data_IF_777286814832
#
_entry.id   IF_777286814832
#
_cell.length_a   1.000
_cell.length_b   1.000
_cell.length_c   1.000
_cell.angle_alpha   90.00
_cell.angle_beta   90.00
_cell.angle_gamma   90.00
#
_symmetry.space_group_name_H-M   'P 1'
#
loop_
_entity.id
_entity.type
_entity.pdbx_description
1 polymer ?
#
# COMPACT_ATOMS: atom_id res chain seq x y z
N UNK A 1 33.58 -49.89 5.67
CA UNK A 1 32.63 -48.62 4.69
C UNK A 1 32.29 -47.72 5.80
N UNK A 2 32.87 -46.63 5.14
CA UNK A 2 32.82 -45.51 5.09
C UNK A 2 30.97 -45.39 5.32
N UNK A 3 30.65 -44.59 6.38
CA UNK A 3 29.39 -43.80 6.61
C UNK A 3 29.04 -42.89 5.25
N UNK A 4 28.44 -42.53 4.77
CA UNK A 4 28.17 -41.71 3.92
C UNK A 4 27.14 -40.40 4.70
N UNK A 5 28.12 -39.38 4.66
CA UNK A 5 27.45 -38.12 5.55
C UNK A 5 26.31 -37.21 4.95
N UNK A 6 25.12 -37.49 5.61
CA UNK A 6 24.15 -36.74 5.02
C UNK A 6 24.09 -35.39 5.63
N UNK A 7 22.97 -34.77 4.27
CA UNK A 7 23.86 -33.07 4.75
C UNK A 7 21.48 -32.61 4.59
N UNK A 8 21.36 -31.19 4.94
CA UNK A 8 20.08 -31.07 4.80
C UNK A 8 19.78 -30.19 3.54
N UNK A 9 19.16 -30.42 2.93
CA UNK A 9 19.03 -29.32 1.50
C UNK A 9 17.36 -28.67 1.67
N UNK A 10 17.50 -27.52 1.07
CA UNK A 10 15.89 -26.91 1.13
C UNK A 10 15.61 -27.21 -0.42
N UNK A 11 14.75 -27.54 -0.73
CA UNK A 11 14.18 -27.39 -2.45
C UNK A 11 13.36 -26.45 -2.73
N UNK A 12 13.66 -25.94 -3.39
CA UNK A 12 12.68 -24.36 -3.90
C UNK A 12 12.02 -24.58 -4.98
N UNK A 13 12.04 -25.55 -6.06
CA UNK A 13 11.59 -26.57 -7.26
C UNK A 13 11.53 -27.47 -6.83
N UNK A 14 10.39 -28.68 -7.43
CA UNK A 14 10.36 -29.88 -7.42
C UNK A 14 11.54 -30.28 -8.72
N UNK A 15 11.63 -31.39 -8.61
CA UNK A 15 13.39 -32.14 -9.54
C UNK A 15 13.03 -33.76 -9.44
N UNK A 16 13.42 -34.23 -10.42
CA UNK A 16 13.88 -35.36 -10.44
C UNK A 16 15.51 -35.57 -10.20
N UNK A 17 16.12 -36.08 -9.88
CA UNK A 17 17.53 -36.50 -10.15
C UNK A 17 17.58 -38.09 -10.34
N UNK A 18 18.33 -38.20 -11.46
CA UNK A 18 19.09 -39.78 -12.01
C UNK A 18 20.35 -39.44 -11.55
N UNK A 19 20.62 -40.64 -10.48
CA UNK A 19 21.69 -41.46 -9.95
C UNK A 19 22.85 -41.90 -10.86
N UNK A 20 23.86 -42.01 -10.48
CA UNK A 20 25.04 -43.18 -11.70
C UNK A 20 24.51 -44.79 -11.78
N UNK A 21 23.69 -45.04 -10.96
CA UNK A 21 23.51 -46.29 -11.01
C UNK A 21 22.01 -46.49 -11.54
N UNK A 22 21.27 -45.29 -12.53
CA UNK A 22 20.06 -45.04 -13.50
C UNK A 22 18.96 -44.91 -12.71
N UNK A 23 19.31 -45.08 -11.17
CA UNK A 23 18.15 -44.62 -10.29
C UNK A 23 17.29 -43.12 -10.26
N UNK A 24 16.00 -42.89 -9.91
CA UNK A 24 15.65 -41.74 -10.48
C UNK A 24 14.92 -41.61 -8.91
N UNK A 25 15.61 -40.02 -7.94
CA UNK A 25 15.15 -39.99 -6.93
C UNK A 25 14.44 -38.53 -7.03
N UNK A 26 12.76 -38.84 -6.78
CA UNK A 26 12.01 -37.40 -6.97
C UNK A 26 12.21 -36.57 -5.81
N UNK A 27 12.46 -35.34 -5.94
CA UNK A 27 12.54 -34.02 -4.80
C UNK A 27 11.28 -33.24 -4.96
N UNK A 28 10.10 -33.54 -4.00
CA UNK A 28 9.09 -31.95 -3.75
C UNK A 28 9.78 -31.10 -3.43
N UNK A 29 9.23 -29.82 -3.16
CA UNK A 29 9.35 -28.52 -2.01
C UNK A 29 9.66 -29.23 -0.65
N UNK A 30 10.63 -28.22 -0.11
CA UNK A 30 10.71 -28.91 1.41
C UNK A 30 11.80 -29.34 1.89
N UNK A 31 12.23 -29.62 2.91
CA UNK A 31 13.40 -30.12 3.50
C UNK A 31 13.86 -32.01 3.39
N UNK A 32 14.84 -32.10 3.27
CA UNK A 32 15.27 -33.20 2.46
C UNK A 32 16.71 -33.72 3.18
N UNK A 33 16.66 -34.66 3.66
CA UNK A 33 18.22 -35.24 4.40
C UNK A 33 18.78 -36.01 2.66
N UNK A 34 19.91 -35.66 2.48
CA UNK A 34 20.62 -36.39 1.40
C UNK A 34 21.96 -36.63 1.78
N UNK A 35 22.90 -37.46 0.41
CA UNK A 35 24.05 -37.48 0.78
C UNK A 35 25.01 -36.22 0.14
N UNK A 36 26.00 -36.44 0.38
CA UNK A 36 26.58 -35.12 0.54
C UNK A 36 27.16 -34.62 -1.15
N UNK A 37 27.07 -35.81 -1.79
CA UNK A 37 27.29 -35.97 -3.49
C UNK A 37 25.89 -35.63 -3.74
N UNK A 38 24.46 -36.08 -3.43
CA UNK A 38 23.50 -35.47 -4.04
C UNK A 38 23.25 -33.58 -3.54
N UNK A 39 24.04 -33.51 -2.70
CA UNK A 39 23.37 -31.87 -2.00
C UNK A 39 24.61 -31.43 -2.82
N UNK A 40 25.68 -31.90 -3.42
CA UNK A 40 26.62 -31.26 -4.23
C UNK A 40 26.30 -30.83 -5.64
N UNK A 41 25.18 -32.28 -6.30
CA UNK A 41 25.10 -32.41 -7.69
C UNK A 41 24.63 -31.02 -7.92
N UNK A 42 25.14 -30.58 -9.40
CA UNK A 42 24.27 -28.85 -10.40
C UNK A 42 23.63 -28.84 -10.21
N UNK A 43 22.42 -30.12 -10.60
CA UNK A 43 21.41 -30.33 -10.83
C UNK A 43 20.54 -29.57 -9.61
N UNK A 44 21.03 -30.65 -8.15
CA UNK A 44 20.44 -29.98 -7.24
C UNK A 44 20.67 -28.73 -6.39
N UNK A 45 21.68 -27.89 -6.96
CA UNK A 45 22.02 -27.14 -6.40
C UNK A 45 21.39 -25.84 -7.16
N UNK A 46 20.71 -26.00 -8.86
CA UNK A 46 19.82 -25.48 -8.90
C UNK A 46 18.29 -25.29 -8.44
N UNK A 47 17.85 -25.67 -7.46
CA UNK A 47 16.98 -26.13 -7.06
C UNK A 47 16.30 -26.08 -6.13
N UNK A 48 17.76 -26.32 -5.04
CA UNK A 48 17.79 -26.45 -3.22
C UNK A 48 18.70 -25.78 -3.22
N UNK A 49 19.20 -25.33 -1.83
CA UNK A 49 19.80 -24.71 -1.16
C UNK A 49 20.03 -26.03 -0.33
N UNK A 50 21.55 -25.34 0.61
CA UNK A 50 22.20 -26.61 1.48
C UNK A 50 21.74 -25.60 2.53
N UNK A 51 20.49 -26.26 3.84
CA UNK A 51 19.87 -25.64 4.78
C UNK A 51 21.17 -26.04 6.02
N UNK A 52 21.47 -24.99 6.50
CA UNK A 52 22.35 -25.67 8.03
C UNK A 52 21.18 -25.85 8.94
N UNK A 53 20.97 -26.60 9.20
CA UNK A 53 19.72 -27.16 10.30
C UNK A 53 20.62 -26.68 11.60
N UNK A 54 20.47 -25.49 11.80
CA UNK A 54 20.45 -24.99 13.40
C UNK A 54 19.04 -24.10 13.54
N UNK A 55 18.81 -25.09 14.62
CA UNK A 55 17.38 -24.34 15.16
C UNK A 55 17.22 -22.70 15.81
N UNK A 56 17.36 -22.10 14.91
CA UNK A 56 17.04 -20.53 15.69
C UNK A 56 16.17 -19.78 14.69
N UNK A 57 15.85 -20.06 12.64
CA UNK A 57 14.84 -19.35 12.27
C UNK A 57 13.61 -19.39 12.70
N UNK A 58 13.19 -20.40 13.31
CA UNK A 58 11.65 -19.84 13.49
C UNK A 58 11.29 -18.37 14.59
N UNK A 59 12.33 -18.50 15.69
CA UNK A 59 11.87 -17.01 16.54
C UNK A 59 12.19 -15.87 15.79
N UNK A 60 13.31 -15.83 14.94
CA UNK A 60 13.97 -14.80 14.24
C UNK A 60 13.09 -14.18 13.17
N UNK A 61 12.32 -14.95 12.57
CA UNK A 61 11.15 -14.91 11.81
C UNK A 61 9.60 -14.74 12.52
N UNK A 62 9.61 -15.13 13.77
CA UNK A 62 8.21 -14.51 14.51
C UNK A 62 8.22 -13.55 14.94
N UNK A 63 9.89 -12.93 15.35
CA UNK A 63 9.98 -11.26 15.71
C UNK A 63 9.57 -10.22 14.50
N UNK A 64 10.16 -10.92 13.38
CA UNK A 64 10.15 -10.48 11.95
C UNK A 64 8.11 -10.30 11.69
N UNK A 65 8.15 -11.31 11.84
CA UNK A 65 6.34 -11.38 11.37
C UNK A 65 5.64 -9.98 12.67
N UNK A 66 5.93 -10.56 13.81
CA UNK A 66 5.74 -9.52 14.73
C UNK A 66 5.79 -7.73 14.93
N UNK A 67 7.17 -7.73 13.98
CA UNK A 67 7.58 -6.22 14.00
C UNK A 67 6.57 -6.00 12.78
N UNK A 68 6.26 -6.86 11.58
CA UNK A 68 5.61 -6.27 9.85
C UNK A 68 4.41 -5.86 10.75
N UNK A 69 3.86 -7.07 11.56
CA UNK A 69 2.30 -6.99 12.19
C UNK A 69 1.78 -5.35 12.75
N UNK A 70 3.27 -4.73 13.61
CA UNK A 70 3.14 -3.40 14.42
C UNK A 70 3.08 -2.58 13.22
N UNK A 71 4.11 -2.82 12.05
CA UNK A 71 4.29 -1.67 10.81
C UNK A 71 3.07 -1.49 10.33
N UNK A 72 2.09 -2.58 10.05
CA UNK A 72 0.93 -2.81 9.02
C UNK A 72 -0.26 -1.79 9.96
N UNK A 73 -0.34 -2.01 11.61
CA UNK A 73 -1.14 -1.47 12.42
C UNK A 73 -0.50 -0.37 12.25
N UNK A 74 0.17 0.37 12.57
CA UNK A 74 0.55 1.84 12.44
C UNK A 74 -0.18 2.41 11.26
N UNK A 75 0.43 1.29 10.09
CA UNK A 75 0.21 2.61 8.43
C UNK A 75 -1.19 2.50 8.38
N UNK A 76 -1.88 1.26 8.78
CA UNK A 76 -3.59 1.17 9.22
C UNK A 76 -4.02 2.73 9.87
N UNK A 77 -3.36 3.03 10.82
CA UNK A 77 -3.85 4.01 11.76
C UNK A 77 -4.09 5.22 11.14
N UNK A 78 -2.47 5.46 10.32
CA UNK A 78 -2.02 6.63 9.33
C UNK A 78 -2.99 6.91 8.44
N UNK A 79 -3.37 5.57 7.57
CA UNK A 79 -4.64 5.87 6.74
C UNK A 79 -5.69 6.53 7.20
N UNK A 80 -6.45 5.55 8.41
CA UNK A 80 -7.66 6.34 8.65
C UNK A 80 -7.61 7.67 9.15
N UNK A 81 -6.55 8.06 10.10
CA UNK A 81 -6.26 9.54 10.20
C UNK A 81 -6.17 10.46 8.96
N UNK A 82 -5.53 9.90 7.45
CA UNK A 82 -5.38 10.74 6.40
C UNK A 82 -6.79 11.11 5.97
N UNK A 83 -7.87 9.54 5.87
CA UNK A 83 -8.81 9.77 5.32
C UNK A 83 -9.62 11.09 6.32
N UNK A 84 -9.58 11.03 7.66
CA UNK A 84 -10.55 11.98 8.29
C UNK A 84 -9.91 13.39 8.20
N UNK A 85 -8.10 13.71 7.84
CA UNK A 85 -8.11 14.69 7.61
C UNK A 85 -8.40 15.49 6.11
N UNK A 86 -8.52 14.27 5.16
CA UNK A 86 -9.00 14.58 3.47
C UNK A 86 -10.78 15.45 3.78
N UNK A 87 -11.49 14.60 4.69
CA UNK A 87 -12.97 14.86 4.97
C UNK A 87 -13.31 16.09 5.37
N UNK A 88 -12.05 16.28 6.34
CA UNK A 88 -12.72 17.79 6.96
C UNK A 88 -12.08 19.01 6.09
N UNK A 89 -11.11 18.48 5.35
CA UNK A 89 -10.30 19.56 4.40
C UNK A 89 -11.04 19.33 2.93
N UNK A 90 -11.84 18.83 2.53
CA UNK A 90 -13.10 18.96 1.71
C UNK A 90 -14.31 19.47 1.91
N UNK A 91 -14.91 19.42 3.40
CA UNK A 91 -15.81 20.21 4.12
C UNK A 91 -15.48 21.73 4.40
N UNK A 92 -14.17 21.95 4.70
CA UNK A 92 -14.02 23.61 4.66
C UNK A 92 -14.02 23.62 3.20
N UNK A 93 -13.40 23.23 2.28
CA UNK A 93 -12.91 23.62 0.90
C UNK A 93 -14.87 24.14 0.51
N UNK A 94 -15.33 23.39 0.81
CA UNK A 94 -16.74 23.73 0.12
C UNK A 94 -17.45 24.80 1.03
N UNK A 95 -17.86 24.68 2.23
CA UNK A 95 -17.93 26.30 2.73
C UNK A 95 -17.52 27.60 2.23
N UNK A 96 -16.04 26.77 2.06
CA UNK A 96 -15.38 28.58 1.29
C UNK A 96 -16.37 28.79 -0.02
N UNK A 97 -16.10 27.55 -0.55
CA UNK A 97 -16.87 27.84 -1.77
C UNK A 97 -18.01 28.48 -1.67
N UNK A 98 -19.17 27.71 -0.97
CA UNK A 98 -20.33 28.70 -0.36
C UNK A 98 -20.57 30.62 -0.56
N UNK A 99 -19.31 30.89 0.81
CA UNK A 99 -18.98 31.80 1.06
C UNK A 99 -18.42 32.60 -0.19
N UNK A 100 -17.72 32.34 -1.20
CA UNK A 100 -17.21 32.88 -2.43
C UNK A 100 -18.51 32.94 -3.22
N UNK A 101 -18.98 32.25 -3.51
CA UNK A 101 -20.21 31.94 -4.44
C UNK A 101 -21.12 33.24 -3.90
N UNK A 102 -21.99 33.65 -2.50
CA UNK A 102 -22.13 34.67 -1.68
C UNK A 102 -22.03 36.28 -2.00
N UNK A 103 -20.71 36.04 -1.64
CA UNK A 103 -20.26 37.31 -1.86
C UNK A 103 -20.27 38.05 -3.64
N UNK A 104 -19.70 37.12 -4.25
CA UNK A 104 -19.92 37.54 -5.72
C UNK A 104 -20.98 37.47 -5.86
N UNK A 105 -22.36 36.87 -5.69
CA UNK A 105 -23.78 37.60 -5.62
C UNK A 105 -23.82 38.99 -5.23
N UNK A 106 -23.56 39.19 -4.09
CA UNK A 106 -23.54 40.56 -3.38
C UNK A 106 -23.08 41.30 -3.73
N UNK A 107 -21.50 40.83 -4.74
CA UNK A 107 -20.91 41.96 -5.25
C UNK A 107 -21.47 42.58 -6.70
N UNK A 108 -22.12 41.46 -7.18
CA UNK A 108 -23.30 41.69 -8.38
C UNK A 108 -24.10 42.21 -8.21
N UNK A 109 -25.10 42.41 -7.20
CA UNK A 109 -26.15 42.82 -6.79
C UNK A 109 -25.59 44.55 -6.36
N UNK A 110 -24.52 44.65 -5.43
CA UNK A 110 -23.98 45.92 -5.37
C UNK A 110 -24.26 46.87 -6.95
N UNK A 111 -23.49 46.02 -7.41
CA UNK A 111 -23.06 46.76 -8.71
C UNK A 111 -24.28 46.88 -9.57
N UNK A 112 -25.44 46.50 -9.67
CA UNK A 112 -26.79 46.62 -10.76
C UNK A 112 -27.82 47.87 -9.78
N UNK A 113 -27.93 47.62 -8.28
CA UNK A 113 -28.54 48.27 -7.76
C UNK A 113 -27.99 49.93 -7.22
N UNK A 114 -26.75 50.22 -8.03
CA UNK A 114 -26.37 51.68 -7.90
C UNK A 114 -26.49 52.94 -8.64
N UNK A 115 -27.56 52.28 -9.49
CA UNK A 115 -27.99 53.31 -10.46
C UNK A 115 -29.48 54.04 -11.04
N UNK A 116 -30.12 54.13 -10.05
CA UNK A 116 -31.32 54.15 -10.10
C UNK A 116 -32.56 55.09 -9.09
N UNK A 117 -31.55 55.71 -8.28
CA UNK A 117 -32.85 56.69 -6.93
C UNK A 117 -31.85 57.95 -6.86
N UNK A 118 -31.86 58.59 -8.34
CA UNK A 118 -31.47 60.00 -7.98
C UNK A 118 -32.22 60.88 -9.48
N UNK A 119 -33.90 60.50 -9.73
CA UNK A 119 -34.38 61.61 -10.62
C UNK A 119 -35.90 61.68 -9.72
N UNK A 120 -36.10 62.17 -9.01
CA UNK A 120 -37.38 62.15 -8.55
C UNK A 120 -37.20 63.65 -7.41
N UNK A 121 -37.32 64.39 -8.00
CA UNK A 121 -37.61 66.24 -7.65
C UNK A 121 -36.94 66.73 -8.25
N UNK A 122 -37.71 67.81 -9.28
CA UNK A 122 -39.10 68.56 -9.02
C UNK A 122 -39.56 68.58 -10.41
N UNK A 123 -40.82 68.87 -11.21
CA UNK A 123 -41.28 70.20 -11.67
C UNK A 123 -42.72 69.93 -11.22
N UNK A 124 -43.79 70.37 -10.39
CA UNK A 124 -44.67 71.31 -10.51
C UNK A 124 -44.73 72.13 -11.24
N UNK A 125 -45.14 72.40 -11.86
CA UNK A 125 -46.01 74.20 -12.30
C UNK A 125 -47.60 73.86 -13.06
N UNK A 126 -48.16 74.37 -12.53
CA UNK A 126 -49.45 74.39 -12.56
C UNK A 126 -49.77 75.90 -13.31
N UNK A 127 -50.84 76.20 -14.21
CA UNK A 127 -51.82 77.13 -14.40
C UNK A 127 -50.81 77.83 -15.41
N UNK A 128 -52.22 78.46 -16.61
CA UNK A 128 -53.27 78.70 -16.81
C UNK A 128 -53.75 79.37 -17.87
N UNK A 129 -54.89 79.33 -18.30
CA UNK A 129 -55.60 79.99 -19.45
C UNK A 129 -55.15 80.32 -20.46
#
# INVERSE_FOLDING_TARGET
MAKEKLVTIHVHTPFTLTLGDQSKQAFCTGRHNVPEDVASHWFTRAHAELSESGSNETDDQQLIIDSLQAQIADKDKQIVDKDQLISDLKEALLKLQEQNDSLQAQIAAARTGGNGAKDAKESKSANGK
#
